data_IF_068924565344
#
_entry.id   IF_068924565344
#
_cell.length_a   1.000
_cell.length_b   1.000
_cell.length_c   1.000
_cell.angle_alpha   90.00
_cell.angle_beta   90.00
_cell.angle_gamma   90.00
#
_symmetry.space_group_name_H-M   'P 1'
#
loop_
_entity.id
_entity.type
_entity.pdbx_description
1 polymer ?
#
# COMPACT_ATOMS: atom_id res chain seq x y z
N UNK A 1 -15.04 -22.69 1.92
CA UNK A 1 -14.22 -22.62 0.68
C UNK A 1 -13.80 -24.42 0.56
N UNK A 2 -13.57 -24.18 1.93
CA UNK A 2 -12.95 -25.96 1.97
C UNK A 2 -13.21 -27.15 1.29
N UNK A 3 -14.54 -27.34 0.66
CA UNK A 3 -14.77 -28.45 -0.18
C UNK A 3 -14.82 -28.61 -1.29
N UNK A 4 -13.70 -27.67 -2.16
CA UNK A 4 -13.11 -27.54 -3.44
C UNK A 4 -11.78 -28.27 -3.06
N UNK A 5 -11.92 -29.27 -3.86
CA UNK A 5 -10.31 -29.59 -4.44
C UNK A 5 -9.63 -28.64 -5.54
N UNK A 6 -8.31 -28.33 -4.92
CA UNK A 6 -7.85 -26.83 -6.21
C UNK A 6 -6.40 -27.68 -6.38
N UNK A 7 -5.89 -28.98 -6.07
CA UNK A 7 -4.71 -30.02 -6.35
C UNK A 7 -4.71 -29.55 -8.17
N UNK A 8 -3.26 -28.97 -8.29
CA UNK A 8 -2.65 -28.59 -9.37
C UNK A 8 -3.45 -27.28 -10.05
N UNK A 9 -4.64 -26.74 -9.55
CA UNK A 9 -4.82 -25.33 -9.89
C UNK A 9 -4.00 -24.15 -9.52
N UNK A 10 -3.06 -23.66 -10.85
CA UNK A 10 -2.45 -22.57 -10.54
C UNK A 10 -3.23 -21.45 -9.71
N UNK A 11 -2.64 -20.68 -8.79
CA UNK A 11 -3.64 -19.13 -8.37
C UNK A 11 -3.19 -18.11 -9.26
N UNK A 12 -4.04 -17.60 -9.84
CA UNK A 12 -4.84 -16.23 -10.29
C UNK A 12 -4.55 -14.90 -9.52
N UNK A 13 -3.54 -14.88 -9.23
CA UNK A 13 -3.33 -12.86 -8.62
C UNK A 13 -3.95 -11.86 -8.98
N UNK A 14 -3.55 -12.25 -10.56
CA UNK A 14 -4.10 -10.98 -11.19
C UNK A 14 -5.07 -11.32 -12.05
N UNK A 15 -6.24 -10.79 -12.78
CA UNK A 15 -7.34 -11.54 -13.87
C UNK A 15 -6.53 -11.58 -15.19
N UNK A 16 -5.78 -10.51 -15.48
CA UNK A 16 -5.47 -10.01 -16.91
C UNK A 16 -4.19 -11.48 -16.90
N UNK A 17 -3.28 -11.50 -15.79
CA UNK A 17 -2.65 -13.17 -15.85
C UNK A 17 -2.79 -14.24 -16.96
N UNK A 18 -4.32 -14.16 -17.16
CA UNK A 18 -4.83 -15.18 -17.74
C UNK A 18 -4.97 -15.10 -19.35
N UNK A 19 -4.71 -14.01 -19.80
CA UNK A 19 -4.42 -13.18 -21.13
C UNK A 19 -3.01 -13.01 -21.91
N UNK A 20 -1.96 -12.48 -20.81
CA UNK A 20 -0.82 -12.36 -21.09
C UNK A 20 0.16 -12.08 -19.95
N UNK A 21 1.28 -12.10 -19.95
CA UNK A 21 2.45 -12.26 -19.07
C UNK A 21 2.43 -10.46 -18.52
N UNK A 22 2.36 -10.63 -17.00
CA UNK A 22 2.58 -9.74 -16.09
C UNK A 22 3.83 -8.99 -16.13
N UNK A 23 4.24 -7.77 -16.87
CA UNK A 23 5.80 -7.48 -16.44
C UNK A 23 5.39 -6.74 -14.62
N UNK A 24 6.40 -6.59 -14.27
CA UNK A 24 6.35 -5.53 -13.34
C UNK A 24 6.38 -3.80 -13.58
N UNK A 25 5.72 -3.10 -12.91
CA UNK A 25 5.78 -1.76 -13.65
C UNK A 25 6.67 -1.05 -13.03
N UNK A 26 7.64 -0.40 -13.59
CA UNK A 26 8.72 0.64 -13.06
C UNK A 26 8.45 1.79 -13.23
N UNK A 27 8.77 2.57 -11.95
CA UNK A 27 9.14 3.57 -11.93
C UNK A 27 10.79 4.44 -12.21
N UNK A 28 10.32 5.60 -12.69
CA UNK A 28 11.44 6.43 -13.09
C UNK A 28 12.26 6.99 -11.64
N UNK A 29 13.42 7.35 -11.64
CA UNK A 29 13.97 7.63 -10.43
C UNK A 29 14.33 9.01 -10.35
N UNK A 30 13.12 9.55 -9.99
CA UNK A 30 13.00 11.05 -10.10
C UNK A 30 11.85 11.57 -9.24
N UNK A 31 12.38 12.22 -8.04
CA UNK A 31 11.73 12.75 -6.87
C UNK A 31 10.31 13.72 -7.23
N UNK A 32 9.28 13.27 -7.25
CA UNK A 32 7.88 13.85 -7.49
C UNK A 32 6.98 15.05 -6.89
N UNK A 33 7.01 14.60 -5.48
CA UNK A 33 6.38 14.89 -4.41
C UNK A 33 6.52 16.20 -4.15
N UNK A 34 5.90 17.13 -4.42
CA UNK A 34 6.21 18.89 -3.59
C UNK A 34 5.87 18.54 -1.84
N UNK A 35 6.59 19.66 -1.43
CA UNK A 35 6.29 19.89 0.53
C UNK A 35 4.63 19.77 0.44
N UNK A 36 4.15 19.24 1.31
CA UNK A 36 2.55 18.86 1.57
C UNK A 36 2.20 18.93 3.20
N UNK A 37 3.19 19.06 4.09
CA UNK A 37 3.36 19.19 5.41
C UNK A 37 1.71 19.37 5.97
N UNK A 38 1.52 20.85 5.82
CA UNK A 38 0.32 21.19 6.29
C UNK A 38 -1.42 20.75 5.95
N UNK A 39 -1.15 20.31 4.47
CA UNK A 39 -1.95 19.12 3.96
C UNK A 39 -2.40 18.16 4.50
N UNK A 40 -1.50 17.19 4.92
CA UNK A 40 -0.90 15.58 5.45
C UNK A 40 -1.51 15.59 6.39
N UNK A 41 -1.29 17.01 7.05
CA UNK A 41 -1.73 17.50 8.82
C UNK A 41 -3.06 17.12 9.12
N UNK A 42 -3.70 18.56 8.29
CA UNK A 42 -5.21 18.90 8.19
C UNK A 42 -6.07 17.88 8.85
N UNK A 43 -6.03 16.86 8.79
CA UNK A 43 -7.11 15.72 9.43
C UNK A 43 -6.81 14.69 10.72
N UNK A 44 -5.34 15.23 11.22
CA UNK A 44 -4.24 14.68 12.42
C UNK A 44 -5.16 15.10 13.66
N UNK A 45 -5.39 13.79 14.24
CA UNK A 45 -6.24 13.65 16.11
C UNK A 45 -5.07 14.60 16.65
N UNK A 46 -3.85 14.71 17.04
CA UNK A 46 -2.76 15.03 17.16
C UNK A 46 -1.61 15.67 16.57
N UNK A 47 -1.02 16.74 16.74
CA UNK A 47 -0.17 17.21 15.88
C UNK A 47 0.77 18.12 17.04
N UNK A 48 2.34 18.05 16.60
CA UNK A 48 3.19 18.92 17.30
C UNK A 48 4.07 19.05 16.36
N UNK A 49 5.03 20.06 16.46
CA UNK A 49 5.95 19.72 16.12
C UNK A 49 6.70 19.65 14.25
N UNK A 50 5.56 19.41 13.88
CA UNK A 50 5.63 18.60 12.37
C UNK A 50 5.31 17.15 12.00
N UNK A 51 5.22 16.65 13.23
CA UNK A 51 5.12 14.79 13.48
C UNK A 51 3.72 14.47 13.97
N UNK A 52 2.94 13.46 13.65
CA UNK A 52 1.81 13.05 14.12
C UNK A 52 2.07 12.32 15.29
N UNK A 53 1.60 12.98 16.69
CA UNK A 53 1.30 12.47 17.72
C UNK A 53 0.46 11.21 18.57
N UNK A 54 0.86 10.24 18.76
CA UNK A 54 0.47 9.15 18.93
C UNK A 54 0.55 8.09 20.85
N UNK A 55 -0.35 7.64 21.47
CA UNK A 55 -0.07 7.47 22.66
C UNK A 55 1.05 6.26 22.24
N UNK A 56 1.92 6.37 23.78
CA UNK A 56 3.36 5.20 23.89
C UNK A 56 2.43 4.53 24.95
N UNK A 57 2.41 2.60 24.14
CA UNK A 57 2.13 2.26 25.66
C UNK A 57 3.69 2.01 26.24
N UNK A 58 3.29 2.05 27.56
CA UNK A 58 4.44 1.11 28.62
C UNK A 58 3.31 0.99 29.44
N UNK A 59 4.30 -0.43 29.57
CA UNK A 59 3.62 -2.13 30.70
C UNK A 59 4.58 -2.00 31.80
#
# INVERSE_FOLDING_TARGET
MQAVDTSGVQPLAHPVAAIQDIALRLREDVASEPNQREANMRNAPAQGEGLFLVPKVIE
#
